data_IF_991902896909
#
_entry.id   IF_991902896909
#
_cell.length_a   1.000
_cell.length_b   1.000
_cell.length_c   1.000
_cell.angle_alpha   90.00
_cell.angle_beta   90.00
_cell.angle_gamma   90.00
#
_symmetry.space_group_name_H-M   'P 1'
#
loop_
_entity.id
_entity.type
_entity.pdbx_description
1 polymer ?
#
# COMPACT_ATOMS: atom_id res chain seq x y z
N UNK A 1 -21.11 3.95 -3.15
CA UNK A 1 -19.67 3.42 -3.00
C UNK A 1 -18.70 4.64 -4.05
N UNK A 2 -17.61 5.30 -3.51
CA UNK A 2 -16.84 5.70 -4.37
C UNK A 2 -16.34 4.75 -5.09
N UNK A 3 -16.28 5.46 -6.58
CA UNK A 3 -15.86 4.44 -7.63
C UNK A 3 -14.02 4.18 -6.71
N UNK A 4 -13.64 2.72 -6.62
CA UNK A 4 -12.57 2.38 -6.62
C UNK A 4 -11.83 3.04 -7.94
N UNK A 5 -11.09 4.02 -8.35
CA UNK A 5 -10.53 3.45 -9.83
C UNK A 5 -9.48 2.29 -9.78
N UNK A 6 -9.86 1.32 -10.58
CA UNK A 6 -8.71 0.48 -11.01
C UNK A 6 -8.10 0.63 -11.65
N UNK A 7 -6.66 0.30 -11.85
CA UNK A 7 -5.86 0.37 -13.07
C UNK A 7 -5.66 -0.72 -13.53
N UNK A 8 -5.26 -1.04 -14.98
CA UNK A 8 -4.72 -2.35 -15.49
C UNK A 8 -3.33 -2.27 -15.31
N UNK A 9 -2.79 -3.24 -15.87
CA UNK A 9 -1.59 -3.45 -16.10
C UNK A 9 -0.68 -2.47 -17.24
N UNK A 10 -2.23 -2.28 -18.44
CA UNK A 10 -1.69 -1.73 -19.36
C UNK A 10 -1.62 -0.18 -18.91
N UNK A 11 -1.93 0.48 -17.73
CA UNK A 11 -1.90 1.56 -17.21
C UNK A 11 -1.16 2.15 -16.44
N UNK A 12 0.17 1.23 -16.37
CA UNK A 12 1.34 1.46 -15.40
C UNK A 12 2.18 2.12 -16.46
N UNK A 13 2.55 3.42 -16.06
CA UNK A 13 3.88 4.51 -16.58
C UNK A 13 5.24 4.13 -16.54
N UNK A 14 5.80 2.57 -16.86
CA UNK A 14 7.22 2.65 -17.25
C UNK A 14 8.08 3.73 -16.98
N UNK A 15 8.16 4.70 -17.67
CA UNK A 15 8.87 5.35 -17.94
C UNK A 15 8.73 6.12 -17.09
N UNK A 16 7.84 6.63 -16.06
CA UNK A 16 8.00 8.12 -15.23
C UNK A 16 8.50 7.12 -13.78
N UNK A 17 8.22 5.48 -13.59
CA UNK A 17 8.62 4.57 -13.05
C UNK A 17 10.62 4.33 -12.91
N UNK A 18 10.63 4.45 -14.51
CA UNK A 18 12.37 4.51 -14.43
C UNK A 18 13.35 5.48 -14.02
N UNK A 19 12.36 6.86 -13.83
CA UNK A 19 12.69 8.33 -13.70
C UNK A 19 13.07 8.12 -11.92
N UNK A 20 12.54 7.14 -11.28
CA UNK A 20 12.79 7.06 -9.94
C UNK A 20 13.56 6.12 -9.82
N UNK A 21 13.94 5.24 -10.58
CA UNK A 21 15.11 3.91 -10.61
C UNK A 21 14.63 2.95 -10.08
N UNK A 22 12.75 2.74 -10.53
CA UNK A 22 11.98 1.59 -10.76
C UNK A 22 12.51 1.15 -12.60
N UNK A 23 13.00 0.10 -12.38
CA UNK A 23 12.75 -0.44 -13.87
C UNK A 23 11.48 -1.49 -14.17
N UNK A 24 11.70 -1.62 -15.57
CA UNK A 24 10.25 -2.29 -15.91
C UNK A 24 10.25 -3.68 -15.41
N UNK A 25 11.48 -4.36 -15.28
CA UNK A 25 11.68 -5.73 -14.42
C UNK A 25 11.68 -5.60 -13.29
N UNK A 26 11.85 -4.82 -12.38
CA UNK A 26 11.40 -4.80 -11.62
C UNK A 26 9.94 -4.41 -10.75
N UNK A 27 9.64 -3.61 -11.69
CA UNK A 27 7.62 -3.69 -11.81
C UNK A 27 6.93 -4.79 -12.58
N UNK A 28 7.62 -5.84 -12.90
CA UNK A 28 6.59 -6.86 -13.67
C UNK A 28 7.16 -7.98 -12.70
N UNK A 29 8.12 -7.87 -11.74
CA UNK A 29 8.59 -9.28 -10.75
C UNK A 29 8.10 -8.22 -9.51
N UNK A 30 6.79 -7.76 -8.87
CA UNK A 30 6.41 -7.18 -7.99
C UNK A 30 5.47 -8.15 -7.44
N UNK A 31 5.82 -8.45 -6.13
CA UNK A 31 4.61 -9.55 -5.27
C UNK A 31 3.29 -9.61 -5.60
N UNK A 32 2.49 -10.26 -5.70
CA UNK A 32 1.44 -10.05 -6.84
C UNK A 32 0.41 -9.48 -5.45
N UNK A 33 0.58 -9.28 -3.88
CA UNK A 33 -0.26 -8.48 -2.99
C UNK A 33 0.14 -7.26 -3.45
N UNK A 34 1.60 -6.88 -3.67
CA UNK A 34 1.96 -5.37 -3.95
C UNK A 34 1.18 -4.92 -5.55
N UNK A 35 1.23 -5.56 -6.45
CA UNK A 35 0.92 -5.14 -7.61
C UNK A 35 -0.72 -5.15 -7.42
N UNK A 36 -1.30 -5.91 -6.96
CA UNK A 36 -2.65 -5.84 -6.75
C UNK A 36 -3.20 -4.32 -6.16
N UNK A 37 -1.92 -4.17 -4.96
CA UNK A 37 -2.33 -2.60 -4.50
C UNK A 37 -2.00 -1.33 -5.15
N UNK A 38 -1.25 -1.98 -5.67
CA UNK A 38 -0.46 -0.84 -7.00
C UNK A 38 -1.73 -0.57 -8.05
N UNK A 39 -2.63 -1.44 -8.62
CA UNK A 39 -3.29 -1.56 -9.43
C UNK A 39 -4.52 -1.13 -9.30
N UNK A 40 -5.03 -0.92 -7.63
CA UNK A 40 -6.04 -0.65 -6.93
C UNK A 40 -5.71 0.89 -6.62
N UNK A 41 -4.70 1.58 -6.80
CA UNK A 41 -4.19 3.29 -6.70
C UNK A 41 -3.82 2.72 -5.12
N UNK A 42 -3.66 2.32 -4.16
CA UNK A 42 -2.56 1.83 -2.87
C UNK A 42 -1.11 2.38 -2.99
N UNK A 43 -0.92 2.85 -2.11
CA UNK A 43 0.48 2.78 -1.59
C UNK A 43 1.14 1.45 -1.43
N UNK A 44 2.21 1.45 -2.18
CA UNK A 44 3.28 0.14 -2.09
C UNK A 44 3.50 0.28 -0.89
N UNK A 45 3.87 -1.31 -0.12
CA UNK A 45 5.62 -0.81 1.19
C UNK A 45 6.22 -0.07 0.05
N UNK A 46 7.37 0.54 1.46
CA UNK A 46 8.39 1.14 1.16
C UNK A 46 9.23 0.70 0.08
N UNK A 47 9.83 0.66 -0.87
CA UNK A 47 10.68 0.23 -1.70
C UNK A 47 11.99 0.84 -1.86
N UNK A 48 13.20 -0.02 -1.23
CA UNK A 48 14.87 0.69 -1.77
C UNK A 48 15.00 0.72 -3.28
N UNK A 49 15.47 2.19 -3.72
CA UNK A 49 15.39 2.48 -4.59
C UNK A 49 16.71 2.93 -5.24
N UNK A 50 17.98 2.90 -6.02
CA UNK A 50 19.25 3.22 -6.68
C UNK A 50 18.75 4.26 -7.63
N UNK A 51 18.39 5.57 -7.39
CA UNK A 51 18.80 6.62 -8.40
C UNK A 51 19.80 7.45 -8.72
N UNK A 52 20.14 7.52 -9.88
CA UNK A 52 21.47 8.34 -10.39
C UNK A 52 21.01 9.60 -10.68
N UNK A 53 21.99 10.47 -9.63
CA UNK A 53 21.62 11.61 -9.74
C UNK A 53 23.29 12.18 -10.62
N UNK A 54 23.23 12.65 -12.11
CA UNK A 54 24.11 13.77 -12.46
C UNK A 54 24.79 14.97 -11.59
N UNK A 55 26.18 14.36 -11.22
CA UNK A 55 26.81 15.69 -10.17
C UNK A 55 28.10 16.05 -10.96
N UNK A 56 27.67 17.56 -11.66
CA UNK A 56 29.36 17.89 -12.44
C UNK A 56 28.82 16.96 -13.74
N UNK A 57 29.93 15.96 -14.22
CA UNK A 57 30.33 15.01 -14.94
C UNK A 57 30.31 13.52 -14.57
N UNK A 58 29.81 13.22 -13.65
CA UNK A 58 29.84 12.03 -13.49
C UNK A 58 28.30 11.87 -12.51
N UNK A 59 27.89 10.31 -13.08
CA UNK A 59 27.04 9.64 -12.26
C UNK A 59 27.14 9.39 -11.05
N UNK A 60 26.25 9.93 -9.90
CA UNK A 60 26.05 9.15 -8.17
C UNK A 60 25.37 8.64 -8.26
N UNK A 61 25.47 7.18 -7.85
CA UNK A 61 24.48 6.48 -7.56
C UNK A 61 23.96 6.99 -6.06
N UNK A 62 22.49 7.06 -5.66
CA UNK A 62 22.07 7.28 -4.45
C UNK A 62 20.92 6.46 -4.01
N UNK A 63 21.13 6.00 -2.98
CA UNK A 63 20.15 5.18 -1.93
C UNK A 63 18.69 5.74 -1.81
N UNK A 64 17.81 5.50 -1.99
CA UNK A 64 16.62 5.96 -1.62
C UNK A 64 15.56 5.60 -0.99
N UNK A 65 14.55 5.84 -0.31
CA UNK A 65 13.53 4.88 -0.15
C UNK A 65 12.29 5.65 -0.37
N UNK A 66 11.20 4.61 -0.98
CA UNK A 66 10.32 5.51 -1.31
C UNK A 66 9.11 4.52 -1.26
N UNK A 67 7.44 5.15 -1.48
CA UNK A 67 6.54 4.60 -2.01
C UNK A 67 6.19 5.08 -3.15
N UNK A 68 4.81 4.62 -3.65
CA UNK A 68 4.50 5.02 -4.34
C UNK A 68 3.01 4.47 -4.71
N UNK A 69 1.97 5.29 -5.83
CA UNK A 69 0.76 5.16 -5.78
C UNK A 69 0.64 5.18 -7.42
N UNK A 70 -0.74 5.08 -8.25
CA UNK A 70 -0.98 5.10 -9.58
C UNK A 70 -2.41 6.44 -9.52
N UNK A 71 -1.99 7.72 -10.02
CA UNK A 71 -3.22 8.69 -9.84
C UNK A 71 -3.28 8.48 -11.51
N UNK A 72 -4.51 8.77 -11.67
CA UNK A 72 -5.47 10.24 -12.83
C UNK A 72 -5.63 11.25 -12.83
N UNK A 73 -5.12 11.52 -13.90
CA UNK A 73 -5.30 13.12 -13.99
C UNK A 73 -6.51 12.85 -14.62
N UNK A 74 -6.91 14.26 -14.70
CA UNK A 74 -8.42 14.71 -15.01
C UNK A 74 -8.46 14.62 -16.60
N UNK A 75 -7.19 14.60 -17.53
CA UNK A 75 -7.00 14.16 -18.68
C UNK A 75 -7.52 12.73 -19.13
N UNK A 76 -7.17 12.11 -18.48
CA UNK A 76 -7.30 10.58 -18.07
C UNK A 76 -5.93 9.97 -18.52
N UNK A 77 -5.06 10.03 -18.23
CA UNK A 77 -3.23 10.16 -18.23
C UNK A 77 -2.96 9.35 -16.85
N UNK A 78 -1.77 8.42 -16.73
CA UNK A 78 -1.83 7.94 -15.47
C UNK A 78 -0.23 8.78 -15.15
N UNK A 79 -0.14 9.11 -14.02
CA UNK A 79 1.07 9.27 -13.63
C UNK A 79 1.08 8.65 -12.01
N UNK A 80 2.25 9.19 -11.42
CA UNK A 80 2.91 8.41 -9.78
C UNK A 80 2.59 9.29 -9.29
N UNK A 81 2.51 9.30 -8.11
CA UNK A 81 3.03 9.94 -6.38
C UNK A 81 3.96 9.03 -5.75
N UNK A 82 5.17 9.82 -5.98
CA UNK A 82 6.56 9.43 -5.60
C UNK A 82 6.61 9.84 -4.01
N UNK A 83 6.34 8.96 -2.55
CA UNK A 83 6.44 9.65 -1.59
C UNK A 83 7.79 8.85 -0.93
N UNK A 84 8.72 10.21 -0.53
CA UNK A 84 9.78 9.79 0.04
C UNK A 84 9.55 9.56 1.71
N UNK A 85 10.97 8.47 1.91
CA UNK A 85 11.00 8.42 3.15
C UNK A 85 12.07 9.42 3.71
N UNK A 86 11.97 10.13 4.65
CA UNK A 86 12.64 10.96 5.70
C UNK A 86 13.53 10.48 6.75
N UNK A 87 14.64 10.92 6.23
CA UNK A 87 15.58 10.69 7.85
C UNK A 87 15.31 11.71 9.00
N UNK A 88 14.35 12.52 9.37
CA UNK A 88 13.49 13.43 9.92
C UNK A 88 12.43 13.62 9.96
N UNK A 89 11.94 13.57 11.61
CA UNK A 89 10.07 13.52 11.16
C UNK A 89 9.80 15.17 11.45
N UNK A 90 8.87 15.45 11.73
CA UNK A 90 8.20 16.89 10.95
C UNK A 90 6.88 16.69 12.75
N UNK A 91 7.54 16.54 13.86
CA UNK A 91 6.75 15.93 15.01
C UNK A 91 7.00 17.02 16.01
N UNK A 92 7.91 18.51 15.61
CA UNK A 92 8.43 19.48 16.71
C UNK A 92 6.89 20.50 16.59
N UNK A 93 6.14 20.58 15.98
CA UNK A 93 4.93 21.52 16.35
C UNK A 93 3.97 21.09 16.91
N UNK A 94 3.92 19.66 17.57
CA UNK A 94 2.61 19.01 17.98
C UNK A 94 3.47 18.64 19.72
N UNK A 95 2.00 19.26 20.68
CA UNK A 95 2.36 18.65 22.07
C UNK A 95 2.58 17.01 22.23
N UNK A 96 3.70 16.67 23.77
CA UNK A 96 3.89 15.36 23.84
C UNK A 96 2.32 14.14 23.84
N UNK A 97 1.40 14.88 24.44
CA UNK A 97 -0.34 14.37 24.27
C UNK A 97 -0.63 14.19 22.95
N UNK A 98 0.07 14.87 21.89
CA UNK A 98 -0.59 14.59 20.77
C UNK A 98 0.36 13.91 20.04
N UNK A 99 2.05 13.73 20.08
CA UNK A 99 3.04 12.73 19.69
C UNK A 99 2.74 11.29 20.19
N UNK A 100 2.09 11.27 21.19
CA UNK A 100 1.81 9.84 21.45
C UNK A 100 0.93 9.30 20.31
N UNK A 101 -0.28 10.40 20.15
CA UNK A 101 -1.53 10.08 19.79
C UNK A 101 -1.23 9.32 17.91
N UNK A 102 0.02 10.43 17.49
CA UNK A 102 0.45 10.46 16.02
C UNK A 102 0.92 9.53 16.01
N UNK A 103 2.16 8.73 16.98
CA UNK A 103 2.83 7.75 16.68
C UNK A 103 2.14 6.35 16.95
N UNK A 104 1.42 6.41 17.12
CA UNK A 104 0.36 5.29 17.17
C UNK A 104 -0.48 5.24 15.87
N UNK A 105 0.05 6.01 14.86
CA UNK A 105 -0.53 6.44 13.51
C UNK A 105 -2.31 6.64 13.60
N UNK A 106 -2.72 6.88 14.73
CA UNK A 106 -4.08 7.52 14.80
C UNK A 106 -4.15 9.28 14.35
N UNK A 107 -5.30 9.38 13.92
CA UNK A 107 -5.97 10.85 13.26
C UNK A 107 -5.99 11.81 14.40
N UNK A 108 -5.97 12.67 14.33
CA UNK A 108 -6.10 13.90 14.81
C UNK A 108 -6.54 15.53 14.20
N UNK A 109 -6.86 16.45 15.10
CA UNK A 109 -7.28 17.73 14.30
C UNK A 109 -6.28 18.57 14.45
N UNK A 110 -5.83 19.43 13.94
CA UNK A 110 -4.20 20.42 14.19
C UNK A 110 -4.43 21.84 13.57
N UNK A 111 -3.97 22.76 14.21
CA UNK A 111 -3.90 23.98 13.33
C UNK A 111 -2.62 24.23 12.83
N UNK A 112 -2.17 23.55 11.61
CA UNK A 112 -0.98 23.04 11.00
C UNK A 112 -0.70 24.58 10.58
N UNK A 113 0.39 25.33 10.61
CA UNK A 113 0.94 26.61 9.80
C UNK A 113 1.12 26.89 8.52
N UNK A 114 0.41 27.85 8.31
CA UNK A 114 0.37 27.93 6.65
C UNK A 114 -0.65 27.14 6.28
N UNK A 115 -1.11 26.31 6.58
CA UNK A 115 -2.58 25.12 6.17
C UNK A 115 -4.23 25.55 7.37
N UNK A 116 -4.04 25.98 7.80
CA UNK A 116 -5.05 25.99 8.80
C UNK A 116 -5.30 25.07 9.73
N UNK A 117 -6.74 24.52 9.93
CA UNK A 117 -6.92 23.53 10.80
C UNK A 117 -7.28 22.31 9.96
N UNK A 118 -6.16 21.71 9.97
CA UNK A 118 -6.41 19.75 9.27
C UNK A 118 -6.70 18.57 10.21
N UNK A 119 -6.81 17.44 9.79
CA UNK A 119 -6.89 16.35 10.27
C UNK A 119 -5.60 15.79 10.03
N UNK A 120 -4.42 15.45 10.78
CA UNK A 120 -2.90 15.20 10.81
C UNK A 120 -2.93 13.52 11.07
N UNK A 121 -2.30 12.65 10.72
CA UNK A 121 -1.85 11.59 10.92
C UNK A 121 -0.37 10.80 10.50
N UNK A 122 0.51 10.37 11.65
CA UNK A 122 1.50 10.14 10.86
C UNK A 122 1.80 8.75 10.39
N UNK A 123 2.54 9.06 9.52
CA UNK A 123 2.50 7.30 8.43
C UNK A 123 4.17 7.45 9.01
N UNK A 124 4.32 5.85 9.60
CA UNK A 124 5.62 5.87 10.53
C UNK A 124 6.19 5.30 9.26
N UNK A 125 5.92 4.85 8.11
CA UNK A 125 6.60 4.31 6.92
C UNK A 125 7.55 5.11 6.12
N UNK A 126 7.61 6.39 5.95
CA UNK A 126 7.52 7.75 5.60
C UNK A 126 8.31 8.87 6.46
N UNK A 127 8.19 8.70 7.50
CA UNK A 127 8.30 9.34 9.06
C UNK A 127 8.22 10.99 8.63
N UNK A 128 6.79 11.05 8.55
CA UNK A 128 6.07 12.30 8.22
C UNK A 128 4.93 12.43 8.54
N UNK A 129 4.24 13.47 9.57
CA UNK A 129 3.09 13.92 9.58
C UNK A 129 2.14 14.42 7.84
N UNK A 130 1.25 13.40 7.63
CA UNK A 130 0.40 13.74 6.64
C UNK A 130 -0.69 15.15 7.41
N UNK A 131 -1.08 16.08 6.42
CA UNK A 131 -2.60 16.53 6.83
C UNK A 131 -2.84 17.22 5.90
N UNK A 132 -4.55 17.11 6.07
CA UNK A 132 -5.25 17.22 5.11
C UNK A 132 -6.80 18.47 5.83
N UNK A 133 -7.08 19.45 4.96
CA UNK A 133 -7.48 20.51 5.30
C UNK A 133 -8.74 19.99 5.94
N UNK A 134 -9.32 20.59 7.02
CA UNK A 134 -10.93 20.08 7.87
C UNK A 134 -12.04 20.22 6.39
N UNK A 135 -12.16 21.03 5.43
CA UNK A 135 -12.96 21.24 4.32
C UNK A 135 -13.10 20.46 3.56
N UNK A 136 -11.28 19.70 2.97
CA UNK A 136 -11.53 18.76 2.18
C UNK A 136 -12.31 17.63 2.85
N UNK A 137 -11.85 17.36 3.68
CA UNK A 137 -12.16 15.87 4.16
C UNK A 137 -13.66 16.40 4.57
N UNK A 138 -14.02 17.10 4.68
CA UNK A 138 -15.87 17.12 5.26
C UNK A 138 -16.21 16.93 4.17
N UNK A 139 -15.80 17.52 3.04
CA UNK A 139 -16.95 17.20 1.34
C UNK A 139 -16.73 16.19 1.37
N UNK A 140 -15.50 15.50 1.50
CA UNK A 140 -15.58 13.51 1.34
C UNK A 140 -16.59 12.83 1.97
N UNK A 141 -16.35 13.12 3.50
CA UNK A 141 -17.18 12.54 4.44
C UNK A 141 -18.75 13.01 3.93
N UNK A 142 -19.19 14.05 3.56
CA UNK A 142 -20.24 14.80 2.93
C UNK A 142 -20.74 14.08 1.64
N UNK A 143 -20.03 13.49 1.00
CA UNK A 143 -20.20 12.54 -0.55
C UNK A 143 -20.47 11.46 -0.32
N UNK A 144 -19.95 10.98 0.94
CA UNK A 144 -19.84 9.24 0.78
C UNK A 144 -20.85 9.05 2.10
N UNK A 145 -21.52 10.23 2.79
CA UNK A 145 -23.06 10.15 3.65
C UNK A 145 -23.82 9.87 2.73
N UNK A 146 -24.12 10.75 2.09
CA UNK A 146 -24.69 10.87 0.87
C UNK A 146 -25.19 9.73 -0.13
N UNK A 147 -24.03 9.25 -0.23
CA UNK A 147 -24.26 7.74 -1.21
C UNK A 147 -24.19 6.42 -0.52
N UNK A 148 -23.99 6.16 0.75
CA UNK A 148 -24.21 5.05 1.64
C UNK A 148 -25.46 5.39 3.10
N UNK A 149 -26.31 6.81 3.04
CA UNK A 149 -26.88 6.97 4.31
C UNK A 149 -26.78 6.67 5.18
N UNK A 150 -25.19 7.80 5.86
CA UNK A 150 -24.83 7.30 7.22
C UNK A 150 -25.83 8.44 7.95
N UNK A 151 -26.19 8.15 9.04
CA UNK A 151 -26.74 8.97 10.17
C UNK A 151 -25.77 10.32 10.25
N UNK A 152 -26.82 11.32 11.07
CA UNK A 152 -26.15 12.62 11.51
C UNK A 152 -24.99 11.93 12.48
N UNK A 153 -25.35 10.96 13.74
CA UNK A 153 -24.02 10.75 14.38
C UNK A 153 -23.26 10.18 14.00
N UNK A 154 -23.03 8.95 12.70
CA UNK A 154 -22.08 8.33 12.32
C UNK A 154 -21.05 9.48 11.67
N UNK A 155 -21.74 10.64 10.93
CA UNK A 155 -21.03 11.79 10.32
C UNK A 155 -20.12 12.94 11.79
N UNK A 156 -21.05 13.08 12.69
CA UNK A 156 -20.32 13.41 13.65
C UNK A 156 -18.93 12.57 14.27
N UNK A 157 -19.15 11.24 14.25
CA UNK A 157 -18.14 10.03 14.77
C UNK A 157 -17.20 10.08 14.23
N UNK A 158 -17.04 10.19 12.49
CA UNK A 158 -15.97 10.24 11.45
C UNK A 158 -15.53 11.62 11.74
N UNK A 159 -16.12 12.81 11.72
CA UNK A 159 -15.32 13.87 11.90
C UNK A 159 -14.60 14.08 13.49
N UNK A 160 -15.33 13.32 14.07
CA UNK A 160 -14.46 13.20 15.65
C UNK A 160 -13.12 12.49 15.85
N UNK A 161 -13.21 11.60 14.68
CA UNK A 161 -11.46 11.19 14.12
C UNK A 161 -12.02 9.52 14.53
N UNK A 162 -13.16 8.85 14.96
CA UNK A 162 -13.63 7.59 15.34
C UNK A 162 -13.60 7.03 14.01
N UNK A 163 -13.57 5.38 14.23
CA UNK A 163 -14.15 4.54 12.98
C UNK A 163 -15.87 4.31 13.23
N UNK A 164 -16.50 4.21 12.53
CA UNK A 164 -18.35 3.96 12.76
C UNK A 164 -18.63 2.58 11.70
N UNK A 165 -19.22 2.25 12.93
CA UNK A 165 -19.84 0.64 11.94
C UNK A 165 -20.77 1.17 11.21
N UNK A 166 -21.66 0.17 10.45
CA UNK A 166 -22.01 0.10 9.17
C UNK A 166 -23.03 -0.99 9.11
N UNK A 167 -24.27 -2.00 9.81
CA UNK A 167 -24.72 -3.30 9.83
C UNK A 167 -25.46 -2.95 8.38
N UNK A 168 -25.43 -3.72 7.63
CA UNK A 168 -25.73 -4.36 6.74
C UNK A 168 -27.34 -5.37 6.42
N UNK A 169 -27.26 -6.46 6.05
CA UNK A 169 -28.57 -7.21 6.36
C UNK A 169 -27.58 -8.71 6.93
N UNK A 170 -26.49 -8.75 6.23
CA UNK A 170 -25.43 -10.09 6.32
C UNK A 170 -24.38 -9.94 6.74
N UNK A 171 -23.59 -8.00 6.50
CA UNK A 171 -22.49 -8.12 6.68
C UNK A 171 -22.14 -6.81 7.55
N UNK A 172 -21.03 -6.15 8.45
CA UNK A 172 -21.04 -5.69 8.65
C UNK A 172 -19.98 -4.40 7.95
N UNK A 173 -19.84 -3.02 8.00
CA UNK A 173 -19.19 -2.46 6.91
C UNK A 173 -18.18 -1.11 8.24
N UNK A 174 -16.69 -1.18 8.70
CA UNK A 174 -16.13 0.14 9.16
C UNK A 174 -15.45 0.85 8.30
N UNK A 175 -15.73 2.30 8.71
CA UNK A 175 -15.11 3.24 7.77
C UNK A 175 -14.60 4.48 8.82
N UNK A 176 -13.54 4.71 8.36
CA UNK A 176 -12.41 5.51 9.59
C UNK A 176 -11.84 6.33 8.33
N UNK A 177 -10.82 7.78 9.11
CA UNK A 177 -10.13 8.45 8.44
C UNK A 177 -9.34 7.73 8.61
N UNK A 178 -8.37 7.80 6.81
CA UNK A 178 -7.21 7.41 7.25
C UNK A 178 -6.09 8.07 5.67
N UNK A 179 -5.58 8.96 6.50
CA UNK A 179 -4.95 9.83 5.37
C UNK A 179 -3.95 9.29 4.24
N UNK A 180 -3.29 8.04 4.56
CA UNK A 180 -2.99 7.24 3.70
C UNK A 180 -3.91 6.62 2.46
N UNK A 181 -5.54 6.88 2.74
CA UNK A 181 -5.75 6.38 1.69
C UNK A 181 -6.56 7.63 1.06
N UNK A 182 -5.72 8.15 0.45
CA UNK A 182 -6.05 9.53 -0.63
C UNK A 182 -6.48 9.22 -2.15
N UNK A 183 -6.38 7.91 -2.39
CA UNK A 183 -7.34 7.59 -3.77
C UNK A 183 -9.08 7.08 -3.26
N UNK A 184 -9.01 6.83 -1.79
CA UNK A 184 -10.65 6.56 -1.27
C UNK A 184 -10.68 8.31 -0.81
N UNK A 185 -10.56 9.54 -1.16
CA UNK A 185 -10.68 10.47 -0.53
C UNK A 185 -10.62 10.72 1.26
N UNK A 186 -9.19 10.32 1.66
CA UNK A 186 -8.70 9.77 3.05
C UNK A 186 -9.97 8.89 3.77
N UNK A 187 -10.84 8.41 3.37
CA UNK A 187 -12.42 7.27 3.95
C UNK A 187 -12.27 5.98 3.70
N UNK A 188 -11.24 4.95 4.63
CA UNK A 188 -10.70 3.75 4.52
C UNK A 188 -11.94 2.74 4.83
N UNK A 189 -13.06 2.45 4.03
CA UNK A 189 -13.69 1.21 4.61
C UNK A 189 -13.00 -0.20 4.83
N UNK A 190 -13.59 -0.79 6.05
CA UNK A 190 -12.98 -2.24 5.75
C UNK A 190 -14.10 -3.07 6.30
N UNK A 191 -14.22 -4.59 5.81
CA UNK A 191 -15.61 -5.60 5.31
C UNK A 191 -15.12 -5.82 7.27
N UNK A 192 -16.20 -5.88 7.96
CA UNK A 192 -15.69 -6.40 9.34
C UNK A 192 -16.04 -5.11 10.44
N UNK A 193 -15.94 -5.44 11.70
CA UNK A 193 -15.88 -4.42 12.61
C UNK A 193 -14.91 -3.06 12.97
N UNK A 194 -14.85 -2.32 14.04
CA UNK A 194 -13.96 -1.83 14.06
C UNK A 194 -12.40 -1.92 14.76
N UNK A 195 -12.42 -3.69 15.00
CA UNK A 195 -11.01 -4.20 14.98
C UNK A 195 -10.74 -4.70 13.83
N UNK A 196 -11.43 -5.27 12.64
CA UNK A 196 -10.97 -5.43 11.48
C UNK A 196 -10.15 -4.55 11.19
N UNK A 197 -11.02 -3.23 11.30
CA UNK A 197 -10.49 -1.99 10.20
C UNK A 197 -9.17 -1.24 10.83
N UNK A 198 -8.92 -1.71 11.99
CA UNK A 198 -7.40 -1.15 12.97
C UNK A 198 -6.35 -2.19 11.89
N UNK A 199 -7.22 -3.61 12.27
CA UNK A 199 -5.97 -4.66 11.99
C UNK A 199 -5.40 -4.50 10.22
N UNK A 200 -6.68 -4.33 9.12
CA UNK A 200 -6.56 -4.52 7.88
C UNK A 200 -5.65 -3.25 7.11
N UNK A 201 -5.08 -2.40 7.81
CA UNK A 201 -3.93 -1.22 8.48
C UNK A 201 -2.81 -1.48 8.52
N UNK A 202 -2.55 -2.96 8.86
CA UNK A 202 -1.12 -3.42 9.08
C UNK A 202 -0.91 -4.02 7.99
N UNK A 203 0.60 -4.23 7.53
CA UNK A 203 1.48 -4.53 6.76
C UNK A 203 0.77 -5.59 6.06
N UNK A 204 1.60 -5.67 4.59
CA UNK A 204 0.67 -6.61 3.43
C UNK A 204 2.14 -7.89 3.98
N UNK A 205 1.43 -8.99 4.36
CA UNK A 205 2.30 -10.15 4.72
C UNK A 205 3.41 -10.61 3.31
N UNK A 206 4.30 -10.36 3.39
CA UNK A 206 5.42 -10.87 2.55
C UNK A 206 6.43 -12.07 2.78
N UNK A 207 6.83 -12.95 1.53
CA UNK A 207 7.29 -13.55 2.42
C UNK A 207 9.19 -12.95 2.03
N UNK A 208 10.12 -13.36 3.07
CA UNK A 208 11.40 -12.96 2.92
C UNK A 208 12.21 -12.92 1.48
N UNK A 209 11.86 -13.71 0.81
CA UNK A 209 12.31 -13.99 -0.56
C UNK A 209 10.63 -14.17 -1.48
N UNK A 210 10.62 -13.05 -2.72
CA UNK A 210 9.75 -13.50 -3.47
C UNK A 210 10.38 -12.75 -5.07
N UNK A 211 10.33 -14.02 -5.65
CA UNK A 211 11.27 -14.94 -7.19
C UNK A 211 10.50 -14.21 -7.94
N UNK A 212 10.99 -13.21 -8.84
CA UNK A 212 10.23 -13.00 -10.21
C UNK A 212 10.74 -14.00 -11.26
N UNK A 213 10.47 -12.86 -12.46
CA UNK A 213 11.26 -13.97 -13.66
C UNK A 213 12.40 -13.41 -13.87
N UNK A 214 12.56 -11.82 -13.59
CA UNK A 214 14.46 -11.34 -13.55
C UNK A 214 14.65 -10.89 -12.39
N UNK A 215 14.26 -11.44 -11.19
CA UNK A 215 15.29 -10.96 -9.93
C UNK A 215 14.22 -11.45 -8.80
N UNK A 216 14.88 -10.82 -7.76
CA UNK A 216 14.18 -11.20 -6.49
C UNK A 216 13.85 -10.10 -5.78
N UNK A 217 12.53 -9.86 -5.33
CA UNK A 217 12.28 -8.97 -4.14
C UNK A 217 12.23 -9.28 -2.64
N UNK A 218 13.17 -8.76 -2.53
CA UNK A 218 13.38 -9.37 -0.48
C UNK A 218 12.82 -8.37 0.03
N UNK A 219 12.69 -8.77 1.21
CA UNK A 219 11.77 -8.16 2.57
C UNK A 219 13.13 -7.96 3.64
N UNK A 220 13.45 -7.13 3.52
CA UNK A 220 14.76 -6.59 5.10
C UNK A 220 14.19 -6.51 6.15
N UNK A 221 14.73 -6.46 7.48
CA UNK A 221 14.55 -6.24 9.00
C UNK A 221 13.61 -5.11 8.89
N UNK A 222 13.41 -3.84 7.85
CA UNK A 222 12.45 -2.90 8.53
C UNK A 222 11.01 -2.83 7.76
N UNK A 223 11.16 -4.38 7.40
CA UNK A 223 9.87 -4.45 5.87
C UNK A 223 10.22 -3.47 4.92
N UNK A 224 11.02 -3.35 4.58
CA UNK A 224 11.30 -2.78 3.35
C UNK A 224 11.54 -3.31 2.20
N UNK A 225 10.74 -3.40 0.82
CA UNK A 225 11.15 -4.39 -0.18
C UNK A 225 12.50 -3.82 -1.01
N UNK A 226 13.36 -4.75 -1.56
CA UNK A 226 14.65 -4.31 -2.07
C UNK A 226 14.65 -5.67 -3.20
N UNK A 227 15.24 -5.03 -4.46
CA UNK A 227 15.10 -5.75 -5.78
C UNK A 227 16.73 -6.30 -5.52
N UNK A 228 16.96 -7.55 -5.92
CA UNK A 228 17.98 -8.28 -6.20
C UNK A 228 17.53 -8.83 -7.79
N UNK A 229 18.40 -8.67 -8.56
CA UNK A 229 18.43 -9.05 -10.16
C UNK A 229 19.52 -10.39 -9.84
N UNK A 230 18.68 -11.19 -10.91
CA UNK A 230 19.31 -12.70 -11.02
C UNK A 230 20.58 -12.55 -10.49
N UNK A 231 21.87 -12.34 -11.25
CA UNK A 231 23.20 -12.23 -11.41
C UNK A 231 23.40 -11.87 -10.41
N UNK A 232 22.91 -11.02 -9.25
CA UNK A 232 23.34 -11.01 -7.57
C UNK A 232 23.32 -11.64 -6.72
N UNK A 233 22.43 -13.20 -7.20
CA UNK A 233 21.89 -13.56 -6.07
C UNK A 233 22.74 -14.72 -4.62
N UNK A 234 22.51 -13.99 -4.05
CA UNK A 234 23.42 -15.21 -2.91
C UNK A 234 23.84 -16.41 -2.93
N UNK A 235 24.24 -17.33 -2.06
CA UNK A 235 23.62 -19.08 -2.23
C UNK A 235 22.72 -19.07 -1.30
N UNK A 236 22.60 -18.18 -0.13
CA UNK A 236 21.14 -18.58 0.47
C UNK A 236 20.16 -18.17 -0.22
N UNK A 237 20.19 -17.32 -1.06
CA UNK A 237 18.68 -17.12 -2.43
C UNK A 237 19.11 -18.47 -3.20
N UNK A 238 19.70 -18.78 -4.08
CA UNK A 238 19.82 -19.98 -4.52
C UNK A 238 19.03 -21.17 -4.05
N UNK A 239 19.68 -21.73 -2.77
CA UNK A 239 19.35 -22.65 -2.04
C UNK A 239 17.46 -22.30 -1.57
N UNK A 240 17.22 -21.34 -1.41
CA UNK A 240 16.02 -21.06 -1.01
C UNK A 240 15.04 -21.36 -2.59
N UNK A 241 15.59 -20.74 -3.94
CA UNK A 241 15.10 -21.24 -4.80
C UNK A 241 14.93 -22.04 -4.99
N UNK A 242 15.77 -22.95 -5.03
CA UNK A 242 16.06 -24.57 -5.09
C UNK A 242 15.35 -25.29 -4.21
N UNK A 243 14.83 -24.89 -3.05
CA UNK A 243 13.97 -25.51 -2.38
C UNK A 243 12.93 -25.56 -2.73
N UNK A 244 12.11 -24.22 -2.67
CA UNK A 244 10.74 -24.03 -3.35
C UNK A 244 10.38 -24.46 -4.95
N UNK A 245 11.62 -24.27 -6.11
CA UNK A 245 11.13 -25.43 -6.93
C UNK A 245 10.57 -26.74 -6.49
N UNK A 246 11.89 -27.49 -5.91
CA UNK A 246 11.44 -28.81 -5.40
C UNK A 246 9.68 -29.05 -4.52
N UNK A 247 9.46 -27.95 -3.94
CA UNK A 247 8.79 -27.80 -3.37
C UNK A 247 7.43 -28.19 -4.34
N UNK A 248 7.14 -27.48 -5.26
CA UNK A 248 6.67 -26.64 -6.50
C UNK A 248 6.00 -27.94 -7.13
N UNK A 249 7.34 -29.37 -7.66
CA UNK A 249 7.19 -30.48 -8.56
C UNK A 249 6.75 -31.19 -7.45
N UNK A 250 7.22 -31.38 -6.33
CA UNK A 250 6.39 -32.16 -5.10
C UNK A 250 4.68 -32.02 -5.16
N UNK A 251 4.46 -31.50 -5.21
CA UNK A 251 3.00 -30.78 -5.25
C UNK A 251 2.32 -30.50 -6.41
N UNK A 252 2.56 -30.59 -7.78
CA UNK A 252 2.53 -31.16 -8.56
C UNK A 252 2.09 -32.39 -9.36
N UNK A 253 3.10 -33.20 -8.68
CA UNK A 253 2.83 -34.67 -8.57
C UNK A 253 1.81 -35.24 -7.53
N UNK A 254 1.84 -34.75 -6.49
CA UNK A 254 0.55 -35.27 -5.59
C UNK A 254 -0.46 -35.04 -6.37
N UNK A 255 -0.96 -34.01 -6.86
CA UNK A 255 -2.00 -33.29 -7.70
C UNK A 255 -2.62 -34.17 -8.86
N UNK A 256 -1.20 -34.85 -9.63
CA UNK A 256 -1.14 -35.71 -10.85
C UNK A 256 -2.22 -36.96 -10.69
N UNK A 257 -1.28 -37.25 -9.28
CA UNK A 257 -1.99 -38.90 -9.02
C UNK A 257 -3.20 -38.86 -8.24
N UNK A 258 -3.77 -38.05 -7.75
CA UNK A 258 -5.19 -37.87 -6.60
C UNK A 258 -6.08 -38.06 -8.23
N UNK A 259 -5.94 -37.18 -9.16
CA UNK A 259 -6.58 -36.75 -10.49
C UNK A 259 -6.63 -38.06 -11.39
N UNK A 260 -5.63 -39.53 -11.19
CA UNK A 260 -5.56 -40.51 -11.90
C UNK A 260 -6.49 -41.56 -11.23
N UNK A 261 -6.87 -41.80 -10.22
CA UNK A 261 -7.77 -42.69 -9.31
C UNK A 261 -9.42 -42.24 -9.62
N UNK A 262 -9.80 -41.51 -10.49
CA UNK A 262 -10.99 -41.38 -10.54
C UNK A 262 -11.79 -41.89 -12.20
N UNK A 263 -11.05 -42.93 -12.36
CA UNK A 263 -12.01 -43.34 -13.89
C UNK A 263 -11.36 -45.25 -13.66
N UNK A 264 -12.30 -45.94 -12.94
CA UNK A 264 -12.72 -47.23 -13.10
C UNK A 264 -14.09 -47.56 -12.24
N UNK A 265 -15.20 -46.96 -12.76
CA UNK A 265 -16.37 -47.76 -12.43
C UNK A 265 -17.15 -48.09 -13.97
N UNK A 266 -16.86 -49.73 -13.62
CA UNK A 266 -17.41 -50.81 -14.44
C UNK A 266 -18.78 -50.49 -14.64
N UNK A 267 -19.49 -50.75 -16.07
CA UNK A 267 -20.75 -50.96 -16.10
C UNK A 267 -20.24 -52.61 -16.19
N UNK A 268 -21.96 -52.93 -15.62
CA UNK A 268 -22.60 -54.12 -15.85
C UNK A 268 -23.96 -53.87 -15.57
#
# INVERSE_FOLDING_TARGET
MAKVEKFSETDIPYGILEQFGMTEEMVEDLPLPVMNDLLAGKLTPVIALKIKKKKEEELEEIMTYARFCLLREDDGTVDVQFVPVWSYNNLEGYTDDEKDILLEGKVLIHDVPGKGVCYVQFDNDVNQVMAVPVMILSNNIKNLANAIGLTEEQIKDIHDCKVVEIEGEDDTISIGIDLKAENLGCLRPADGDSSVWREEGKEINLNKYNFGVYGCWIVDDLQNLKYVPEEEYTQEMNDEMQRRGQQNAASAHFEAEEGSDVHIGTRR
#
